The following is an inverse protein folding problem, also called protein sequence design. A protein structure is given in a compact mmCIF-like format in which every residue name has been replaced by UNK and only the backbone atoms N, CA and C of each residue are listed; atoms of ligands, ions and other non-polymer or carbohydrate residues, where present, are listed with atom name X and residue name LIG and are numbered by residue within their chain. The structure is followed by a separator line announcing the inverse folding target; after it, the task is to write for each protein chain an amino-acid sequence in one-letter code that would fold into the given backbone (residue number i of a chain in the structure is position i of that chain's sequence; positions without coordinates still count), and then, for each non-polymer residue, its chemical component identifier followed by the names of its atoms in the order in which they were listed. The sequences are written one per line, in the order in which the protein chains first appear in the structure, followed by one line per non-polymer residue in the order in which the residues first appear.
data_IF_784179617115
#
_entry.id   IF_784179617115
#
_cell.length_a   1.000
_cell.length_b   1.000
_cell.length_c   1.000
_cell.angle_alpha   90.00
_cell.angle_beta   90.00
_cell.angle_gamma   90.00
#
_symmetry.space_group_name_H-M   'P 1'
#
loop_
_entity.id
_entity.type
_entity.pdbx_description
1 polymer ?
#
# COMPACT_ATOMS: atom_id res chain seq x y z
N UNK A 1 2.81 -15.43 -7.59
CA UNK A 1 2.16 -14.39 -7.32
C UNK A 1 2.20 -13.24 -8.25
N UNK A 2 0.31 -12.84 -8.93
CA UNK A 2 0.19 -12.14 -9.93
C UNK A 2 0.07 -10.77 -9.36
N UNK A 3 0.25 -9.70 -9.90
CA UNK A 3 0.18 -8.44 -9.46
C UNK A 3 -0.91 -7.69 -10.55
N UNK A 4 -2.11 -7.60 -10.17
CA UNK A 4 -2.96 -6.40 -11.37
C UNK A 4 -2.98 -4.64 -10.69
N UNK A 5 -2.52 -3.93 -11.47
CA UNK A 5 -2.12 -2.83 -11.45
C UNK A 5 -3.08 -2.17 -12.39
N UNK A 6 -3.97 -1.57 -11.84
CA UNK A 6 -5.00 0.01 -12.22
C UNK A 6 -4.41 1.08 -12.03
N UNK A 7 -4.65 1.82 -13.49
CA UNK A 7 -4.38 3.03 -12.93
C UNK A 7 -2.93 3.45 -13.56
N UNK A 8 -2.73 4.47 -13.03
CA UNK A 8 -1.21 5.15 -13.33
C UNK A 8 -0.13 4.82 -12.17
N UNK A 9 1.10 4.54 -12.24
CA UNK A 9 1.88 4.58 -11.27
C UNK A 9 2.46 5.85 -10.98
N UNK A 10 2.77 6.56 -10.00
CA UNK A 10 3.29 8.05 -9.86
C UNK A 10 5.02 7.50 -10.60
N UNK A 11 5.74 8.40 -11.59
CA UNK A 11 6.92 8.36 -11.78
C UNK A 11 8.03 8.93 -10.57
N UNK A 12 7.08 9.97 -9.90
CA UNK A 12 8.05 10.98 -9.20
C UNK A 12 9.03 9.67 -7.97
N UNK A 13 10.55 10.04 -8.10
CA UNK A 13 10.94 8.98 -7.54
C UNK A 13 10.47 8.62 -6.17
N UNK A 14 10.47 9.68 -4.77
CA UNK A 14 10.20 9.12 -3.64
C UNK A 14 8.61 8.27 -3.49
N UNK A 15 7.87 8.86 -4.54
CA UNK A 15 6.29 8.02 -4.42
C UNK A 15 6.41 7.15 -4.83
N UNK A 16 7.34 6.83 -6.13
CA UNK A 16 7.54 5.26 -6.45
C UNK A 16 8.15 4.37 -6.04
N UNK A 17 9.23 4.88 -4.74
CA UNK A 17 10.10 3.63 -4.20
C UNK A 17 8.67 3.27 -3.01
N UNK A 18 8.09 4.57 -2.37
CA UNK A 18 7.34 3.98 -0.96
C UNK A 18 6.22 3.02 -2.03
N UNK A 19 6.00 3.30 -3.42
CA UNK A 19 4.93 2.22 -4.12
C UNK A 19 5.48 0.91 -3.75
N UNK A 20 6.13 0.92 -4.23
CA UNK A 20 7.10 -0.27 -4.23
C UNK A 20 7.34 -1.15 -2.86
N UNK A 21 7.65 -0.33 -2.34
CA UNK A 21 7.92 -1.32 -0.49
C UNK A 21 6.43 -1.34 -0.55
N UNK A 22 5.39 -0.65 -0.48
CA UNK A 22 4.19 -1.45 -0.16
C UNK A 22 3.53 -2.30 -1.46
N UNK A 23 3.72 -2.61 -2.59
CA UNK A 23 3.66 -3.75 -2.85
C UNK A 23 4.30 -4.66 -2.82
N UNK A 24 5.27 -4.80 -2.52
CA UNK A 24 6.20 -6.08 -1.91
C UNK A 24 5.75 -6.26 -0.50
N UNK A 25 5.64 -5.06 -0.06
CA UNK A 25 4.69 -5.86 1.90
C UNK A 25 3.77 -6.39 1.53
N UNK A 26 2.56 -6.25 0.51
CA UNK A 26 1.54 -7.01 0.76
C UNK A 26 1.46 -8.07 -0.07
N UNK A 27 2.30 -7.81 -1.05
CA UNK A 27 2.68 -9.38 -1.54
C UNK A 27 3.02 -10.54 -0.06
N UNK A 28 4.27 -10.22 0.33
CA UNK A 28 4.71 -10.86 1.31
C UNK A 28 3.73 -10.92 2.25
N UNK A 29 2.45 -10.71 2.31
CA UNK A 29 1.77 -10.40 3.61
C UNK A 29 0.71 -11.70 3.28
N UNK A 30 0.11 -11.53 2.02
CA UNK A 30 -0.50 -12.49 0.78
C UNK A 30 -0.47 -13.68 0.93
N UNK A 31 0.85 -14.00 1.08
CA UNK A 31 1.66 -15.71 0.55
C UNK A 31 2.02 -16.27 2.45
N UNK A 32 1.91 -15.13 2.88
CA UNK A 32 2.45 -15.52 4.41
C UNK A 32 1.50 -16.24 5.12
N UNK A 33 0.28 -15.00 5.32
CA UNK A 33 -0.88 -14.75 6.24
C UNK A 33 -2.63 -14.80 5.47
N UNK A 34 -2.46 -14.86 4.17
CA UNK A 34 -3.64 -14.89 3.59
C UNK A 34 -3.67 -15.99 2.40
N UNK A 35 -2.63 -16.60 2.14
CA UNK A 35 -2.49 -18.07 1.43
C UNK A 35 -3.12 -17.31 -0.08
N UNK A 36 -3.07 -16.37 -0.66
CA UNK A 36 -3.65 -15.63 -1.70
C UNK A 36 -2.52 -15.93 -2.84
N UNK A 37 -2.98 -15.91 -4.18
CA UNK A 37 -2.05 -15.55 -5.42
C UNK A 37 -2.41 -14.55 -6.49
N UNK A 38 -2.71 -13.25 -5.84
CA UNK A 38 -2.42 -12.37 -6.56
C UNK A 38 -3.13 -11.25 -5.74
N UNK A 39 -2.08 -10.11 -5.95
CA UNK A 39 -2.45 -8.87 -5.24
C UNK A 39 -3.11 -7.62 -5.93
N UNK A 40 -3.85 -6.57 -5.61
CA UNK A 40 -4.54 -5.64 -6.22
C UNK A 40 -4.46 -4.56 -6.32
N UNK A 41 -3.71 -3.83 -7.52
CA UNK A 41 -2.99 -2.45 -7.16
C UNK A 41 -3.96 -1.37 -7.59
N UNK A 42 -4.90 0.05 -7.03
CA UNK A 42 -5.42 0.75 -7.82
C UNK A 42 -4.41 1.99 -7.36
N UNK A 43 -4.11 2.83 -8.57
CA UNK A 43 -3.06 3.44 -8.13
C UNK A 43 -3.70 5.21 -8.99
N UNK A 44 -3.82 6.16 -8.34
CA UNK A 44 -4.73 7.43 -9.30
C UNK A 44 -4.05 8.44 -8.38
N UNK A 45 -3.80 9.44 -9.62
CA UNK A 45 -3.63 10.85 -9.40
C UNK A 45 -4.87 11.56 -8.70
N UNK A 46 -4.49 12.71 -7.46
CA UNK A 46 -5.62 13.46 -7.06
C UNK A 46 -5.15 14.63 -6.52
N UNK A 47 -5.78 15.41 -6.15
CA UNK A 47 -5.20 16.86 -5.79
C UNK A 47 -3.72 16.70 -4.63
N UNK A 48 -2.87 17.49 -5.16
CA UNK A 48 -1.93 17.74 -4.38
C UNK A 48 -1.27 16.61 -4.61
N UNK A 49 -1.30 15.06 -4.74
CA UNK A 49 -0.34 13.69 -4.26
C UNK A 49 -1.36 12.42 -5.30
N UNK A 50 -0.91 11.51 -4.91
CA UNK A 50 -1.57 10.02 -4.97
C UNK A 50 -2.09 9.57 -3.84
N UNK A 51 -2.94 8.55 -4.44
CA UNK A 51 -3.61 7.94 -3.54
C UNK A 51 -3.44 6.04 -4.16
N UNK A 52 -3.10 5.15 -3.34
CA UNK A 52 -3.05 3.83 -3.98
C UNK A 52 -3.48 3.19 -2.95
N UNK A 53 -4.63 2.38 -3.63
CA UNK A 53 -4.99 1.39 -2.78
C UNK A 53 -4.79 -0.55 -3.06
N UNK A 54 -4.51 -1.05 -2.07
CA UNK A 54 -3.64 -2.64 -2.41
C UNK A 54 -4.65 -3.98 -1.33
N UNK A 55 -5.24 -4.63 -2.34
CA UNK A 55 -6.03 -5.60 -1.41
C UNK A 55 -4.96 -7.14 -2.33
N UNK A 56 -5.58 -8.14 -1.71
CA UNK A 56 -5.21 -9.71 -2.24
C UNK A 56 -6.74 -10.20 -2.49
N UNK A 57 -6.26 -11.45 -3.08
CA UNK A 57 -7.40 -12.62 -3.23
C UNK A 57 -7.71 -13.33 -2.41
N UNK A 58 -6.79 -13.71 -0.96
CA UNK A 58 -6.69 -14.14 -0.17
C UNK A 58 -7.49 -14.57 0.99
N UNK A 59 -7.17 -15.15 1.62
CA UNK A 59 -8.36 -15.67 2.97
C UNK A 59 -8.38 -14.14 3.95
N UNK A 60 -9.33 -14.27 4.36
CA UNK A 60 -9.71 -12.86 5.65
C UNK A 60 -8.70 -13.04 6.66
N UNK A 61 -8.05 -11.81 7.10
CA UNK A 61 -7.68 -11.75 8.13
C UNK A 61 -7.86 -12.18 9.22
N UNK A 62 -6.97 -13.05 10.17
CA UNK A 62 -7.64 -13.70 11.28
C UNK A 62 -8.44 -12.57 12.42
N UNK A 63 -9.28 -12.83 13.56
CA UNK A 63 -9.67 -11.84 14.15
C UNK A 63 -8.32 -11.57 15.09
N UNK A 64 -8.24 -10.00 15.29
CA UNK A 64 -6.92 -9.51 16.02
C UNK A 64 -6.03 -9.13 15.34
N UNK A 65 -5.73 -9.31 14.45
CA UNK A 65 -4.69 -9.11 12.94
C UNK A 65 -4.71 -7.47 13.37
N UNK A 66 -3.20 -7.17 13.29
CA UNK A 66 -2.38 -5.82 13.38
C UNK A 66 -1.02 -5.73 12.74
N UNK A 67 -0.68 -4.55 12.09
CA UNK A 67 0.01 -4.26 12.06
C UNK A 67 1.69 -5.06 12.16
N UNK A 68 1.78 -5.59 11.59
CA UNK A 68 3.49 -6.43 12.18
C UNK A 68 4.44 -5.16 11.22
N UNK A 69 5.87 -5.51 11.71
CA UNK A 69 6.84 -5.06 11.55
C UNK A 69 7.38 -4.47 10.04
N UNK A 70 6.79 -5.56 8.90
CA UNK A 70 6.56 -4.49 7.26
C UNK A 70 5.78 -3.41 7.05
N UNK A 71 4.77 -4.07 8.12
CA UNK A 71 4.19 -2.53 7.82
C UNK A 71 3.95 -1.52 8.78
N UNK A 72 4.49 -1.89 9.73
CA UNK A 72 4.79 -0.54 10.81
C UNK A 72 5.71 0.11 9.92
N UNK A 73 6.71 -0.75 9.61
CA UNK A 73 8.17 0.26 8.76
C UNK A 73 8.01 1.29 7.56
N UNK A 74 6.81 0.42 6.67
CA UNK A 74 6.19 1.01 5.47
C UNK A 74 5.57 2.38 6.50
N UNK A 75 4.60 2.68 7.40
CA UNK A 75 4.03 3.46 8.06
C UNK A 75 4.98 4.90 8.17
N UNK A 76 6.34 4.34 8.94
CA UNK A 76 6.89 5.52 9.16
C UNK A 76 7.76 5.66 7.96
N UNK A 77 7.71 5.17 6.73
CA UNK A 77 8.45 5.54 5.77
C UNK A 77 7.23 6.78 4.87
N UNK A 78 6.01 6.35 4.97
CA UNK A 78 4.91 7.11 4.39
C UNK A 78 4.61 8.56 5.05
N UNK A 79 4.92 8.55 6.55
CA UNK A 79 4.81 9.37 6.93
C UNK A 79 5.72 10.30 7.24
N UNK A 80 7.08 10.05 6.64
CA UNK A 80 8.39 10.89 6.75
C UNK A 80 8.21 11.48 5.61
N UNK A 81 7.47 11.20 4.60
CA UNK A 81 7.34 11.75 3.78
C UNK A 81 5.81 12.64 3.23
N UNK A 82 5.39 13.16 4.78
CA UNK A 82 4.60 13.85 4.74
C UNK A 82 2.87 12.79 4.11
N UNK A 83 3.17 11.83 4.18
CA UNK A 83 1.98 10.97 3.70
C UNK A 83 0.75 10.02 4.87
N UNK A 84 -0.31 9.60 4.30
CA UNK A 84 -0.73 8.90 5.12
C UNK A 84 -1.19 7.66 5.14
N UNK A 85 -0.58 6.04 5.93
CA UNK A 85 -1.05 5.24 5.52
C UNK A 85 -2.31 4.79 6.47
N UNK A 86 -3.58 3.84 5.90
CA UNK A 86 -4.73 3.22 6.37
C UNK A 86 -4.69 1.92 6.44
N UNK A 87 -4.72 0.92 7.08
CA UNK A 87 -4.49 -0.25 6.88
C UNK A 87 -6.27 -0.85 7.74
N UNK A 88 -7.00 -1.80 7.03
CA UNK A 88 -8.05 -2.61 7.55
C UNK A 88 -7.68 -4.06 7.55
N UNK A 89 -8.21 -4.46 8.32
CA UNK A 89 -8.01 -6.02 8.64
C UNK A 89 -9.37 -6.66 8.78
N UNK A 90 -10.30 -6.10 8.25
CA UNK A 90 -11.86 -6.37 8.64
C UNK A 90 -12.80 -5.74 7.67
N UNK A 91 -13.49 -6.53 6.80
CA UNK A 91 -13.63 -7.51 6.47
C UNK A 91 -12.63 -7.86 5.66
N UNK A 92 -11.17 -7.52 4.93
CA UNK A 92 -10.46 -7.98 3.65
C UNK A 92 -9.35 -6.92 4.03
N UNK A 93 -8.25 -7.49 4.14
CA UNK A 93 -7.02 -7.11 4.14
C UNK A 93 -6.92 -5.60 3.02
N UNK A 94 -6.94 -4.48 3.26
CA UNK A 94 -6.75 -3.24 2.72
C UNK A 94 -5.99 -2.31 3.14
N UNK A 95 -5.36 -1.99 2.29
CA UNK A 95 -4.12 -0.86 2.40
C UNK A 95 -4.55 0.48 1.68
N UNK A 96 -4.64 1.42 2.20
CA UNK A 96 -4.52 2.93 1.38
C UNK A 96 -3.46 3.90 1.85
N UNK A 97 -2.79 4.36 0.63
CA UNK A 97 -1.59 4.96 0.71
C UNK A 97 -2.21 6.44 0.36
N UNK A 98 -1.77 7.41 0.79
CA UNK A 98 -1.74 8.87 0.20
C UNK A 98 -0.49 9.53 0.26
N UNK A 99 0.22 9.70 -0.70
CA UNK A 99 1.13 10.52 -0.76
C UNK A 99 1.28 11.74 -1.40
N UNK A 100 2.11 12.83 -0.87
CA UNK A 100 1.81 14.26 -1.43
C UNK A 100 3.06 13.77 -2.74
N UNK A 101 2.89 14.78 -3.59
CA UNK A 101 3.69 14.80 -4.66
C UNK A 101 4.59 15.89 -4.39
N UNK A 102 6.20 16.24 -4.23
CA UNK A 102 6.98 16.74 -3.90
C UNK A 102 6.55 18.25 -4.33
N UNK A 103 5.99 18.86 -3.80
CA UNK A 103 6.19 20.04 -4.16
C UNK A 103 6.78 20.66 -3.43
N UNK A 104 6.74 21.23 -3.13
CA UNK A 104 6.88 22.00 -3.41
C UNK A 104 7.24 22.91 -3.14
N UNK A 105 7.04 23.20 -3.08
CA UNK A 105 7.72 23.99 -3.61
C UNK A 105 7.57 24.85 -3.07
N UNK A 106 7.76 24.99 -2.74
CA UNK A 106 7.51 25.43 -2.68
C UNK A 106 7.46 26.17 -2.04
#
# INVERSE_FOLDING_TARGET
MDVEIEGEICEETKVALITDKAIRECITNCIRHAHGSKVYVQSYKVLGGWKIHITNDGERPKEGSKEGGGLSALREAVEREGGQMITRFDPRFLLVLELPVGGTED
#
